data_IF_699286737662
#
_entry.id   IF_699286737662
#
_cell.length_a   1.000
_cell.length_b   1.000
_cell.length_c   1.000
_cell.angle_alpha   90.00
_cell.angle_beta   90.00
_cell.angle_gamma   90.00
#
_symmetry.space_group_name_H-M   'P 1'
#
loop_
_entity.id
_entity.type
_entity.pdbx_description
1 polymer ?
#
# COMPACT_ATOMS: atom_id res chain seq x y z
N UNK A 1 72.43 -14.38 5.98
CA UNK A 1 71.95 -15.89 6.04
C UNK A 1 70.30 -14.96 6.39
N UNK A 2 69.80 -14.04 5.49
CA UNK A 2 68.70 -13.02 5.78
C UNK A 2 67.07 -13.60 4.80
N UNK A 3 66.56 -14.10 6.02
CA UNK A 3 65.36 -14.85 5.17
C UNK A 3 64.20 -14.04 5.38
N UNK A 4 63.58 -13.75 4.04
CA UNK A 4 62.66 -12.71 3.43
C UNK A 4 61.60 -13.07 3.91
N UNK A 5 60.92 -12.76 5.03
CA UNK A 5 59.60 -13.17 5.81
C UNK A 5 58.32 -12.11 4.26
N UNK A 6 57.69 -13.08 3.51
CA UNK A 6 57.11 -12.49 2.56
C UNK A 6 55.71 -12.41 3.25
N UNK A 7 55.05 -11.10 3.50
CA UNK A 7 53.60 -10.62 4.28
C UNK A 7 52.31 -10.99 3.03
N UNK A 8 51.63 -12.20 3.24
CA UNK A 8 50.71 -12.17 2.15
C UNK A 8 49.45 -11.51 3.04
N UNK A 9 49.26 -9.98 2.07
CA UNK A 9 48.21 -9.19 2.28
C UNK A 9 47.02 -9.99 1.77
N UNK A 10 46.18 -10.49 2.28
CA UNK A 10 44.29 -11.55 1.34
C UNK A 10 43.75 -10.23 1.76
N UNK A 11 43.57 -9.65 0.53
CA UNK A 11 42.36 -8.87 0.81
C UNK A 11 41.01 -9.50 0.65
N UNK A 12 40.37 -9.28 1.85
CA UNK A 12 38.94 -9.38 1.84
C UNK A 12 37.58 -8.81 1.08
N UNK A 13 37.67 -9.50 -0.34
CA UNK A 13 36.36 -9.05 -1.26
C UNK A 13 34.84 -8.64 -0.38
N UNK A 14 34.52 -7.63 -0.39
CA UNK A 14 33.34 -7.58 0.50
C UNK A 14 32.46 -7.60 -0.82
N UNK A 15 31.69 -8.26 -1.16
CA UNK A 15 30.27 -8.28 -2.25
C UNK A 15 30.04 -7.09 -1.96
N UNK A 16 29.91 -6.30 -2.95
CA UNK A 16 28.87 -5.21 -3.26
C UNK A 16 27.69 -5.80 -3.49
N UNK A 17 26.67 -5.71 -2.80
CA UNK A 17 24.79 -6.21 -2.99
C UNK A 17 24.98 -4.52 -3.71
N UNK A 18 24.06 -4.63 -4.95
CA UNK A 18 23.48 -3.91 -5.74
C UNK A 18 22.44 -3.38 -4.70
N UNK A 19 22.24 -2.16 -4.16
CA UNK A 19 21.26 -1.63 -3.61
C UNK A 19 20.29 -1.32 -4.70
N UNK A 20 19.36 -2.16 -5.60
CA UNK A 20 18.05 -2.01 -6.29
C UNK A 20 17.55 -0.31 -6.04
N UNK A 21 17.68 0.39 -7.06
CA UNK A 21 17.49 1.79 -7.04
C UNK A 21 15.85 1.29 -7.00
N UNK A 22 15.18 2.54 -5.98
CA UNK A 22 13.96 2.26 -5.54
C UNK A 22 13.23 3.42 -6.50
N UNK A 23 12.50 2.73 -7.51
CA UNK A 23 11.89 3.78 -8.89
C UNK A 23 10.97 4.67 -7.80
N UNK A 24 12.20 6.40 -7.66
CA UNK A 24 11.07 7.42 -7.82
C UNK A 24 9.41 7.28 -8.06
N UNK A 25 8.59 8.10 -7.36
CA UNK A 25 7.11 8.09 -7.92
C UNK A 25 6.90 8.94 -9.36
N UNK A 26 6.83 8.60 -10.83
CA UNK A 26 6.92 9.16 -11.22
C UNK A 26 5.23 10.08 -11.77
N UNK A 27 5.39 10.96 -12.23
CA UNK A 27 4.23 11.60 -12.85
C UNK A 27 3.54 11.14 -13.92
N UNK A 28 2.39 10.46 -14.28
CA UNK A 28 1.85 9.97 -15.27
C UNK A 28 0.81 11.39 -16.01
N UNK A 29 0.44 10.76 -17.29
CA UNK A 29 -0.01 11.88 -18.36
C UNK A 29 -1.25 12.47 -17.77
N UNK A 30 -1.94 11.37 -16.65
CA UNK A 30 -3.39 12.06 -16.22
C UNK A 30 -2.82 12.66 -14.53
N UNK A 31 -1.79 13.21 -14.98
CA UNK A 31 -1.44 13.80 -13.81
C UNK A 31 -1.28 13.07 -11.88
N UNK A 32 -1.43 12.34 -12.39
CA UNK A 32 -1.31 11.29 -10.85
C UNK A 32 -0.02 10.54 -10.57
N UNK A 33 0.39 10.06 -8.88
CA UNK A 33 1.80 9.98 -9.25
C UNK A 33 1.37 8.51 -9.14
N UNK A 34 2.67 7.71 -10.28
CA UNK A 34 2.96 6.17 -10.43
C UNK A 34 3.67 5.59 -9.64
N UNK A 35 3.65 4.55 -9.22
CA UNK A 35 4.83 3.43 -8.59
C UNK A 35 4.23 2.17 -9.83
N UNK A 36 5.95 1.64 -9.86
CA UNK A 36 6.31 0.63 -10.90
C UNK A 36 5.31 -0.88 -10.46
N UNK A 37 5.12 -0.81 -9.16
CA UNK A 37 4.65 -1.68 -8.43
C UNK A 37 3.25 -1.82 -8.07
N UNK A 38 2.39 -0.90 -9.21
CA UNK A 38 0.87 -0.29 -8.87
C UNK A 38 0.16 -1.44 -9.96
N UNK A 39 -0.96 -2.32 -9.46
CA UNK A 39 -1.11 -3.25 -10.86
C UNK A 39 -1.53 -2.18 -12.22
N UNK A 40 -1.21 -3.23 -12.92
CA UNK A 40 -1.85 -2.79 -14.50
C UNK A 40 -2.92 -3.27 -14.57
N UNK A 41 -4.07 -2.79 -13.75
CA UNK A 41 -5.64 -3.52 -13.90
C UNK A 41 -6.41 -3.00 -14.88
N UNK A 42 -7.16 -3.96 -15.61
CA UNK A 42 -8.80 -3.60 -16.39
C UNK A 42 -9.46 -2.98 -15.71
N UNK A 43 -9.46 -2.33 -14.64
CA UNK A 43 -10.69 -2.03 -13.35
C UNK A 43 -11.95 -3.05 -13.02
N UNK A 44 -12.00 -3.88 -13.40
CA UNK A 44 -12.88 -5.34 -13.38
C UNK A 44 -12.65 -5.45 -11.81
N UNK A 45 -13.40 -4.65 -10.79
CA UNK A 45 -12.59 -4.68 -9.37
C UNK A 45 -12.59 -6.49 -8.09
N UNK A 46 -13.45 -6.81 -9.10
CA UNK A 46 -14.34 -8.26 -8.48
C UNK A 46 -13.36 -9.23 -8.60
N UNK A 47 -12.64 -8.55 -10.04
CA UNK A 47 -11.44 -9.93 -10.65
C UNK A 47 -10.24 -9.89 -10.18
N UNK A 48 -10.09 -8.65 -10.25
CA UNK A 48 -8.73 -7.85 -9.26
C UNK A 48 -8.48 -8.70 -7.75
N UNK A 49 -9.82 -8.56 -7.07
CA UNK A 49 -9.96 -9.29 -5.22
C UNK A 49 -9.40 -10.55 -5.80
N UNK A 50 -10.27 -11.15 -7.05
CA UNK A 50 -10.20 -12.85 -6.51
C UNK A 50 -8.85 -13.33 -7.29
N UNK A 51 -8.08 -12.34 -7.69
CA UNK A 51 -6.78 -12.90 -8.36
C UNK A 51 -5.52 -12.92 -7.29
N UNK A 52 -5.83 -11.52 -6.38
CA UNK A 52 -4.85 -11.41 -5.37
C UNK A 52 -4.83 -12.33 -4.53
N UNK A 53 -6.07 -12.60 -3.89
CA UNK A 53 -6.83 -13.76 -2.89
C UNK A 53 -6.25 -14.57 -3.46
N UNK A 54 -6.42 -15.60 -4.70
CA UNK A 54 -5.81 -16.60 -5.62
C UNK A 54 -4.23 -16.68 -5.05
N UNK A 55 -3.59 -15.91 -4.75
CA UNK A 55 -2.30 -15.56 -4.30
C UNK A 55 -1.96 -14.98 -2.79
N UNK A 56 -2.73 -15.26 -2.37
CA UNK A 56 -2.77 -14.92 -0.53
C UNK A 56 -2.87 -13.38 -0.30
N UNK A 57 -2.87 -12.32 -1.32
CA UNK A 57 -3.29 -10.95 -1.22
C UNK A 57 -4.46 -10.49 -1.30
N UNK A 58 -4.58 -9.25 -0.84
CA UNK A 58 -5.69 -8.00 -0.77
C UNK A 58 -5.89 -7.68 -1.90
N UNK A 59 -6.52 -6.74 -1.85
CA UNK A 59 -6.84 -5.82 -2.95
C UNK A 59 -6.75 -4.15 -2.08
N UNK A 60 -5.75 -3.06 -2.61
CA UNK A 60 -5.62 -1.97 -2.25
C UNK A 60 -6.31 -0.72 -3.29
N UNK A 61 -7.44 -0.56 -3.10
CA UNK A 61 -7.45 0.89 -4.21
C UNK A 61 -7.62 1.85 -3.60
N UNK A 62 -6.32 2.96 -4.27
CA UNK A 62 -5.70 3.69 -3.99
C UNK A 62 -6.52 4.83 -4.80
N UNK A 63 -7.38 5.98 -4.51
CA UNK A 63 -8.03 7.01 -4.82
C UNK A 63 -7.17 8.54 -4.42
N UNK A 64 -6.58 8.84 -5.62
CA UNK A 64 -6.02 10.03 -5.64
C UNK A 64 -6.38 11.35 -6.75
N UNK A 65 -5.95 12.10 -6.87
CA UNK A 65 -6.68 13.50 -7.91
C UNK A 65 -5.26 14.34 -8.51
N UNK A 66 -5.76 14.80 -9.22
CA UNK A 66 -3.91 15.81 -10.35
C UNK A 66 -4.30 16.58 -9.13
N UNK A 67 -2.52 17.06 -8.99
CA UNK A 67 -2.72 18.02 -8.43
C UNK A 67 -2.62 18.24 -6.68
N UNK A 68 -3.24 17.07 -6.41
CA UNK A 68 -3.38 16.79 -4.69
C UNK A 68 -2.03 16.97 -3.99
N UNK A 69 -1.60 17.71 -2.96
CA UNK A 69 -0.49 17.88 -2.40
C UNK A 69 -0.49 16.64 -1.43
N UNK A 70 -1.21 16.41 -0.97
CA UNK A 70 -0.85 15.24 0.35
C UNK A 70 -1.26 13.51 -0.72
N UNK A 71 -1.20 13.22 -1.77
CA UNK A 71 -1.39 12.60 -2.63
C UNK A 71 0.61 11.98 -2.75
N UNK A 72 0.58 13.60 -3.13
CA UNK A 72 2.13 13.42 -3.51
C UNK A 72 3.20 13.21 -1.77
N UNK A 73 2.45 13.68 -0.69
CA UNK A 73 3.06 13.52 0.89
C UNK A 73 3.14 11.97 0.79
N UNK A 74 2.13 11.57 0.34
CA UNK A 74 1.43 9.64 0.44
C UNK A 74 2.89 8.94 -0.21
N UNK A 75 3.02 9.75 -1.33
CA UNK A 75 4.10 8.98 -2.59
C UNK A 75 5.77 9.41 -1.81
N UNK A 76 6.12 10.63 -1.73
CA UNK A 76 7.43 10.94 -1.47
C UNK A 76 7.34 10.81 0.25
N UNK A 77 6.62 10.41 1.32
CA UNK A 77 7.09 9.96 2.93
C UNK A 77 6.66 8.29 2.42
N UNK A 78 5.20 7.82 2.51
CA UNK A 78 5.28 6.21 3.17
C UNK A 78 5.67 5.68 2.10
N UNK A 79 5.68 5.81 0.40
CA UNK A 79 5.77 5.14 -0.45
C UNK A 79 7.25 4.87 -0.51
N UNK A 80 8.04 6.10 -0.42
CA UNK A 80 9.43 6.36 -0.29
C UNK A 80 10.07 4.99 0.75
N UNK A 81 9.38 4.80 2.19
CA UNK A 81 10.00 4.26 3.15
C UNK A 81 9.87 2.14 2.66
N UNK A 82 10.81 1.97 2.71
CA UNK A 82 11.33 0.24 2.32
C UNK A 82 9.90 -0.83 3.27
N UNK A 83 9.79 -0.77 4.14
CA UNK A 83 9.52 -1.70 5.20
C UNK A 83 7.68 -0.98 4.48
N UNK A 84 6.93 -0.01 4.21
CA UNK A 84 5.53 0.32 3.98
C UNK A 84 5.64 -0.47 3.01
N UNK A 85 6.53 -0.13 1.47
CA UNK A 85 6.40 -0.78 0.21
C UNK A 85 6.13 -2.50 0.40
N UNK A 86 6.99 -2.58 0.64
CA UNK A 86 7.64 -4.24 1.46
C UNK A 86 6.32 -4.60 1.23
N UNK A 87 5.73 -4.38 2.65
CA UNK A 87 4.80 -4.82 3.04
C UNK A 87 3.08 -4.73 1.82
N UNK A 88 3.03 -3.76 1.72
CA UNK A 88 2.01 -3.48 0.63
C UNK A 88 2.68 -4.89 -0.48
N UNK A 89 3.65 -4.66 -1.17
CA UNK A 89 3.71 -5.68 -2.11
C UNK A 89 3.69 -7.15 -1.71
N UNK A 90 3.82 -7.26 -0.37
CA UNK A 90 3.78 -8.66 0.04
C UNK A 90 2.22 -9.06 -0.20
N UNK A 91 1.21 -7.95 0.59
CA UNK A 91 0.39 -8.24 1.26
C UNK A 91 -1.13 -7.81 -0.09
N UNK A 92 -0.96 -7.36 -0.48
CA UNK A 92 -1.56 -6.45 -1.43
C UNK A 92 -1.36 -5.64 -3.17
N UNK A 93 -2.38 -6.29 -3.55
CA UNK A 93 -2.33 -5.58 -5.54
C UNK A 93 -2.67 -4.24 -5.24
N UNK A 94 -1.88 -3.42 -5.97
CA UNK A 94 -2.51 -2.09 -5.83
C UNK A 94 -3.53 -1.27 -6.87
N UNK A 95 -4.20 -1.21 -7.33
CA UNK A 95 -5.16 -0.14 -8.11
C UNK A 95 -5.55 1.39 -7.61
N UNK A 96 -4.48 1.97 -8.45
CA UNK A 96 -4.87 3.21 -8.62
C UNK A 96 -6.64 3.69 -9.20
N UNK A 97 -6.75 4.79 -8.79
CA UNK A 97 -8.13 5.35 -9.08
C UNK A 97 -8.26 6.80 -8.99
N UNK A 98 -8.53 7.53 -10.40
CA UNK A 98 -8.56 8.78 -10.28
C UNK A 98 -10.10 9.56 -10.02
N UNK A 99 -10.10 10.37 -8.65
CA UNK A 99 -11.18 11.05 -8.07
C UNK A 99 -11.62 11.44 -8.94
N UNK A 100 -11.46 12.35 -10.31
CA UNK A 100 -12.20 12.52 -11.38
C UNK A 100 -12.24 12.01 -12.45
N UNK A 101 -11.62 11.02 -12.94
CA UNK A 101 -11.16 10.22 -13.69
C UNK A 101 -12.86 9.72 -14.74
N UNK A 102 -12.47 9.37 -15.65
CA UNK A 102 -13.35 8.82 -16.35
C UNK A 102 -13.32 7.40 -17.36
N UNK A 103 -12.71 6.72 -16.68
CA UNK A 103 -11.79 5.29 -17.10
C UNK A 103 -13.12 4.55 -16.79
N UNK A 104 -13.83 3.89 -17.53
CA UNK A 104 -14.37 2.53 -17.14
C UNK A 104 -14.04 1.65 -16.40
N UNK A 105 -14.93 1.75 -14.50
CA UNK A 105 -14.55 0.47 -13.79
C UNK A 105 -15.90 -0.12 -13.77
N UNK A 106 -15.45 -1.78 -13.81
CA UNK A 106 -16.28 -2.63 -13.29
C UNK A 106 -16.59 -2.85 -11.38
N UNK A 107 -17.48 -2.36 -11.05
CA UNK A 107 -17.58 -2.07 -9.48
C UNK A 107 -18.14 -3.77 -8.94
N UNK A 108 -17.75 -4.25 -7.72
CA UNK A 108 -18.12 -5.62 -7.21
C UNK A 108 -19.40 -5.54 -7.47
N UNK A 109 -20.20 -4.60 -7.79
CA UNK A 109 -21.97 -5.48 -7.71
C UNK A 109 -22.13 -5.38 -9.37
N UNK A 110 -21.18 -5.38 -9.92
CA UNK A 110 -20.94 -5.76 -11.50
C UNK A 110 -21.26 -4.02 -12.05
N UNK A 111 -21.91 -2.81 -12.01
CA UNK A 111 -22.08 -2.27 -12.24
C UNK A 111 -20.99 -0.87 -13.16
N UNK A 112 -20.98 -0.92 -14.41
CA UNK A 112 -19.54 -0.14 -14.93
C UNK A 112 -20.01 1.07 -14.76
N UNK A 113 -19.14 2.04 -14.43
CA UNK A 113 -18.83 3.28 -13.63
C UNK A 113 -17.79 3.98 -14.52
N UNK A 114 -17.78 5.02 -14.54
CA UNK A 114 -16.60 5.68 -14.88
C UNK A 114 -15.92 5.94 -13.12
N UNK A 115 -14.80 6.13 -13.01
CA UNK A 115 -13.63 6.63 -11.72
C UNK A 115 -14.88 7.45 -11.45
N UNK A 116 -14.87 8.40 -11.67
CA UNK A 116 -15.95 9.78 -10.66
C UNK A 116 -17.11 9.41 -10.00
N UNK A 117 -17.46 8.29 -10.78
CA UNK A 117 -19.05 7.84 -10.65
C UNK A 117 -19.12 6.87 -9.50
N UNK A 118 -17.72 6.35 -9.81
CA UNK A 118 -17.76 4.78 -8.74
C UNK A 118 -17.25 5.57 -7.05
N UNK A 119 -16.71 6.67 -7.49
CA UNK A 119 -15.90 7.06 -6.16
C UNK A 119 -17.30 8.18 -5.31
N UNK A 120 -18.22 8.80 -6.26
CA UNK A 120 -18.99 9.29 -5.59
C UNK A 120 -20.39 8.29 -5.38
N UNK A 121 -20.69 7.21 -5.80
CA UNK A 121 -21.11 6.02 -5.61
C UNK A 121 -20.65 5.12 -3.63
N UNK A 122 -19.30 5.40 -3.98
CA UNK A 122 -18.33 5.05 -2.47
C UNK A 122 -18.62 6.31 -2.05
N UNK A 123 -18.95 7.17 -1.88
CA UNK A 123 -18.61 8.25 -0.67
C UNK A 123 -17.58 9.09 -0.44
N UNK A 124 -16.95 8.41 -1.46
CA UNK A 124 -14.88 8.96 -1.68
C UNK A 124 -15.39 10.50 -2.08
N UNK A 125 -14.69 11.37 -0.86
CA UNK A 125 -14.93 12.32 -0.88
C UNK A 125 -13.22 13.53 -1.25
N UNK A 126 -12.61 12.95 -0.27
CA UNK A 126 -10.96 13.17 -0.29
C UNK A 126 -9.96 12.23 -0.90
N UNK A 127 -8.74 13.16 -0.93
CA UNK A 127 -7.89 12.14 -1.62
C UNK A 127 -6.49 12.64 -0.99
N UNK A 128 -5.80 11.58 -0.39
CA UNK A 128 -6.01 10.24 -1.20
C UNK A 128 -6.67 9.81 0.28
N UNK A 129 -7.66 8.63 -0.60
CA UNK A 129 -8.43 7.11 -0.09
C UNK A 129 -7.92 6.15 -0.13
N UNK A 130 -7.73 5.49 0.65
CA UNK A 130 -7.02 4.25 0.23
C UNK A 130 -8.03 3.16 1.34
N UNK A 131 -8.92 2.15 0.04
CA UNK A 131 -10.03 1.39 0.45
C UNK A 131 -9.00 -0.14 0.12
N UNK A 132 -9.11 -0.86 1.87
CA UNK A 132 -8.67 -2.03 1.91
C UNK A 132 -9.64 -3.33 1.61
N UNK A 133 -9.38 -4.16 0.94
CA UNK A 133 -9.86 -5.09 0.46
C UNK A 133 -9.32 -6.70 1.29
N UNK A 134 -9.46 -7.18 2.29
CA UNK A 134 -8.81 -8.61 2.57
C UNK A 134 -9.18 -9.56 1.32
N UNK A 135 -7.99 -10.70 1.22
CA UNK A 135 -8.41 -11.91 0.37
C UNK A 135 -9.47 -12.33 0.73
N UNK A 136 -9.62 -12.84 2.24
CA UNK A 136 -10.78 -13.73 2.60
C UNK A 136 -12.12 -12.92 1.82
N UNK A 137 -12.00 -11.81 1.32
CA UNK A 137 -13.54 -10.77 1.10
C UNK A 137 -13.43 -11.07 -0.77
N UNK A 138 -12.57 -11.80 -1.15
CA UNK A 138 -12.76 -12.55 -2.21
C UNK A 138 -14.68 -13.22 -2.75
N UNK A 139 -14.90 -12.25 -4.04
CA UNK A 139 -15.60 -13.19 -4.42
C UNK A 139 -17.15 -12.50 -3.64
N UNK A 140 -16.87 -10.77 -2.60
CA UNK A 140 -18.17 -9.92 -2.31
C UNK A 140 -18.62 -9.69 -3.59
N UNK A 141 -20.27 -9.47 -3.47
CA UNK A 141 -21.46 -8.80 -4.49
C UNK A 141 -21.71 -7.40 -4.56
N UNK A 142 -20.58 -6.98 -3.61
CA UNK A 142 -20.42 -5.23 -3.42
C UNK A 142 -19.90 -5.09 -2.44
N UNK A 143 -19.39 -3.20 -2.47
CA UNK A 143 -18.34 -2.32 -1.61
C UNK A 143 -18.83 -3.00 -0.09
N UNK A 144 -19.80 -3.39 0.64
CA UNK A 144 -20.17 -3.31 1.98
C UNK A 144 -19.43 -4.96 2.34
N UNK A 145 -19.46 -6.06 1.16
CA UNK A 145 -19.09 -6.90 1.36
C UNK A 145 -17.46 -7.31 1.03
N UNK A 146 -16.95 -5.95 0.11
CA UNK A 146 -15.50 -6.15 -0.34
C UNK A 146 -14.81 -5.77 0.82
N UNK A 147 -15.06 -4.31 1.54
CA UNK A 147 -14.17 -3.68 1.96
C UNK A 147 -13.94 -4.40 3.46
N UNK A 148 -13.10 -4.28 4.13
CA UNK A 148 -11.96 -4.37 5.50
C UNK A 148 -12.05 -3.46 6.20
N UNK A 149 -11.37 -2.29 5.22
CA UNK A 149 -11.14 -0.87 6.00
C UNK A 149 -10.99 0.12 5.31
N UNK A 150 -11.02 1.15 5.68
CA UNK A 150 -11.35 2.67 4.82
C UNK A 150 -10.40 3.40 5.73
N UNK A 151 -9.25 4.28 4.75
CA UNK A 151 -8.86 5.60 5.75
C UNK A 151 -8.88 6.55 4.51
N UNK A 152 -10.22 7.34 4.87
CA UNK A 152 -9.92 8.97 4.34
C UNK A 152 -9.03 9.84 4.14
N UNK A 153 -8.44 10.29 3.58
CA UNK A 153 -7.21 11.19 3.80
C UNK A 153 -5.40 10.66 3.88
N UNK A 154 -5.01 11.98 3.94
CA UNK A 154 -3.43 11.47 4.56
C UNK A 154 -2.96 10.79 5.90
N UNK A 155 -2.05 9.66 5.98
CA UNK A 155 -2.10 9.17 7.30
C UNK A 155 -0.44 9.14 7.47
N UNK A 156 -0.26 9.38 8.66
CA UNK A 156 1.48 9.16 8.31
C UNK A 156 1.91 7.27 8.59
N UNK A 157 3.50 7.85 8.28
CA UNK A 157 3.83 6.31 8.05
C UNK A 157 3.60 5.16 9.03
N UNK A 158 3.83 5.77 10.66
CA UNK A 158 2.84 4.33 11.44
C UNK A 158 1.62 3.96 11.20
N UNK A 159 0.79 4.90 11.14
CA UNK A 159 -0.83 4.51 11.25
C UNK A 159 -0.81 4.19 9.74
N UNK A 160 -0.38 4.29 8.89
CA UNK A 160 -0.73 3.70 7.55
C UNK A 160 -0.07 2.60 7.51
N UNK A 161 1.01 1.91 7.90
CA UNK A 161 1.32 0.65 7.65
C UNK A 161 0.90 -0.36 8.90
N UNK A 162 0.39 0.72 10.10
CA UNK A 162 -0.64 -0.25 10.80
C UNK A 162 -1.67 -0.65 10.78
N UNK A 163 -2.05 0.48 8.94
CA UNK A 163 -3.39 -0.24 8.99
C UNK A 163 -3.36 -1.20 7.82
N UNK A 164 -2.52 -1.44 7.27
CA UNK A 164 -1.89 -2.49 6.28
C UNK A 164 -2.05 -3.68 7.13
N UNK A 165 -1.14 -3.59 8.23
CA UNK A 165 -1.20 -4.48 9.39
C UNK A 165 -2.53 -5.10 9.68
N UNK A 166 -3.31 -3.94 10.27
CA UNK A 166 -4.90 -4.38 10.51
C UNK A 166 -5.39 -5.43 9.98
N UNK A 167 -5.80 -5.03 8.37
CA UNK A 167 -6.10 -5.81 7.74
C UNK A 167 -5.80 -6.98 7.29
N UNK A 168 -4.51 -7.21 6.97
CA UNK A 168 -3.52 -8.46 6.38
C UNK A 168 -3.18 -9.15 7.53
N UNK A 169 -3.29 -9.23 8.63
CA UNK A 169 -3.88 -9.49 9.95
C UNK A 169 -5.26 -10.53 10.13
N UNK A 170 -6.07 -9.59 9.70
CA UNK A 170 -7.51 -9.93 10.46
C UNK A 170 -7.78 -9.30 11.37
N UNK A 171 -6.99 -8.72 11.84
CA UNK A 171 -7.56 -7.80 13.34
C UNK A 171 -8.93 -7.27 12.56
N UNK A 172 -8.84 -6.81 11.61
CA UNK A 172 -9.95 -5.83 11.66
C UNK A 172 -11.22 -6.52 12.17
N UNK A 173 -11.59 -8.02 12.08
CA UNK A 173 -12.85 -8.87 12.49
C UNK A 173 -12.50 -8.70 14.17
N UNK A 174 -11.92 -8.58 14.66
CA UNK A 174 -11.78 -8.85 16.27
C UNK A 174 -11.52 -7.70 16.95
N UNK A 175 -11.57 -6.53 16.43
CA UNK A 175 -11.19 -5.51 17.09
C UNK A 175 -11.52 -3.96 16.34
N UNK A 176 -11.49 -2.97 16.57
CA UNK A 176 -11.65 -1.36 16.68
C UNK A 176 -10.07 -1.35 16.35
N UNK A 177 -9.90 -0.68 15.42
CA UNK A 177 -8.68 0.70 14.26
C UNK A 177 -8.13 0.96 15.77
N UNK A 178 -8.99 1.62 16.43
CA UNK A 178 -8.36 2.46 17.84
C UNK A 178 -7.52 1.41 18.61
N UNK A 179 -8.31 0.66 18.89
CA UNK A 179 -7.66 -0.48 19.99
C UNK A 179 -6.25 -0.95 20.13
N UNK A 180 -6.62 -1.59 18.11
CA UNK A 180 -5.68 -2.34 17.81
C UNK A 180 -4.36 -1.53 18.29
N UNK A 181 -4.52 0.11 17.51
CA UNK A 181 -2.89 0.94 17.37
C UNK A 181 -2.91 1.02 18.70
N UNK A 182 -3.32 1.14 20.07
CA UNK A 182 -3.37 1.25 21.17
C UNK A 182 -2.17 0.02 21.82
N UNK A 183 -2.68 -0.95 21.48
CA UNK A 183 -1.97 -2.26 21.97
C UNK A 183 -0.79 -2.73 20.81
N UNK A 184 -0.51 -2.01 19.96
CA UNK A 184 0.77 -2.29 19.05
C UNK A 184 1.47 -1.07 19.85
N UNK A 185 0.98 0.25 20.11
CA UNK A 185 2.03 1.02 20.39
C UNK A 185 2.75 0.40 21.89
N UNK A 186 1.79 0.22 22.59
CA UNK A 186 2.33 -0.62 24.33
C UNK A 186 3.02 -1.64 24.06
N UNK A 187 2.86 -2.27 22.62
CA UNK A 187 4.01 -3.67 22.83
C UNK A 187 5.66 -3.06 22.36
N UNK A 188 5.21 -2.01 21.05
CA UNK A 188 6.57 -1.25 20.83
C UNK A 188 7.08 -0.49 22.07
N UNK A 189 6.35 0.11 23.22
CA UNK A 189 7.13 0.57 24.17
C UNK A 189 7.98 -0.32 24.89
N UNK A 190 7.24 -1.96 25.08
CA UNK A 190 7.47 -2.40 26.18
C UNK A 190 9.02 -3.08 25.76
N UNK A 191 8.76 -2.86 24.29
CA UNK A 191 10.16 -3.27 23.19
C UNK A 191 11.43 -2.45 23.61
N UNK A 192 11.27 -0.97 24.24
CA UNK A 192 11.69 0.17 23.85
C UNK A 192 11.93 1.03 22.35
N UNK A 193 10.95 0.59 21.58
CA UNK A 193 10.68 1.10 20.50
C UNK A 193 9.63 2.26 20.82
N UNK A 194 10.31 3.54 20.09
CA UNK A 194 9.43 4.74 20.41
C UNK A 194 8.43 4.99 18.77
N UNK A 195 7.61 4.71 18.21
CA UNK A 195 6.95 4.35 16.81
C UNK A 195 7.01 6.19 16.59
N UNK A 196 7.24 6.90 15.25
CA UNK A 196 7.65 7.90 15.27
C UNK A 196 5.70 8.26 14.67
N UNK A 197 4.62 8.54 15.58
CA UNK A 197 3.64 8.56 15.50
C UNK A 197 2.57 9.82 14.94
N UNK A 198 3.84 10.91 15.10
CA UNK A 198 3.55 12.05 14.12
C UNK A 198 4.15 12.80 13.15
#
# INVERSE_FOLDING_TARGET
MLTRRALICSAVAVPLVPRLARAEARMGDDGLHKQDWFLDSFLELGDDLQSAAAEGRGLMLLFEQAGCPYCRELHRVNFARPEIVDYITAHFDVVQLDLWGAREVLDFDGEALEERRLAAKWGVNFTPTTVLCAAGNAGAADLAGAESFRLPGYLKPFHYLSSLEYVATGEYTRQPFQRYLQDKFAALREQGIDPEVW
#
